data_IF_297350676729
#
_entry.id   IF_297350676729
#
_cell.length_a   1.000
_cell.length_b   1.000
_cell.length_c   1.000
_cell.angle_alpha   90.00
_cell.angle_beta   90.00
_cell.angle_gamma   90.00
#
_symmetry.space_group_name_H-M   'P 1'
#
loop_
_entity.id
_entity.type
_entity.pdbx_description
1 polymer ?
#
# COMPACT_ATOMS: atom_id res chain seq x y z
N UNK A 1 43.95 -2.46 -2.99
CA UNK A 1 42.28 -2.90 -3.00
C UNK A 1 41.85 -4.19 -2.03
N UNK A 2 43.22 -4.84 -0.83
CA UNK A 2 42.63 -5.45 0.36
C UNK A 2 41.49 -4.67 1.54
N UNK A 3 41.90 -3.06 1.32
CA UNK A 3 41.94 -2.50 2.54
C UNK A 3 40.57 -2.39 2.56
N UNK A 4 39.70 -1.21 1.12
CA UNK A 4 38.23 -1.68 1.16
C UNK A 4 37.40 -3.00 1.16
N UNK A 5 37.51 -3.71 0.99
CA UNK A 5 37.05 -4.88 1.53
C UNK A 5 36.86 -5.36 2.54
N UNK A 6 37.47 -4.60 3.35
CA UNK A 6 37.10 -4.91 4.32
C UNK A 6 36.60 -4.04 5.12
N UNK A 7 36.39 -3.28 5.27
CA UNK A 7 35.86 -1.68 5.59
C UNK A 7 34.08 -2.11 4.77
N UNK A 8 34.35 -2.65 3.95
CA UNK A 8 32.44 -3.10 3.76
C UNK A 8 32.34 -3.76 4.46
N UNK A 9 32.58 -4.95 4.47
CA UNK A 9 32.41 -6.10 5.65
C UNK A 9 32.33 -5.67 6.92
N UNK A 10 32.76 -5.04 7.40
CA UNK A 10 32.72 -4.67 8.84
C UNK A 10 31.16 -4.02 8.62
N UNK A 11 30.75 -3.08 8.05
CA UNK A 11 29.95 -2.38 8.17
C UNK A 11 28.35 -3.37 8.00
N UNK A 12 28.15 -4.18 7.06
CA UNK A 12 27.26 -5.50 7.18
C UNK A 12 27.33 -6.31 7.82
N UNK A 13 28.47 -7.05 8.57
CA UNK A 13 28.67 -7.60 9.81
C UNK A 13 28.16 -7.13 10.83
N UNK A 14 28.49 -5.85 11.55
CA UNK A 14 28.07 -5.40 12.38
C UNK A 14 26.56 -4.90 12.34
N UNK A 15 25.85 -4.93 11.34
CA UNK A 15 24.43 -4.60 11.00
C UNK A 15 23.58 -6.18 11.48
N UNK A 16 23.81 -7.12 11.48
CA UNK A 16 23.58 -8.17 12.07
C UNK A 16 23.93 -9.05 13.38
N UNK A 17 25.06 -8.25 13.64
CA UNK A 17 25.24 -8.47 15.28
C UNK A 17 24.92 -7.52 16.01
N UNK A 18 24.24 -5.95 15.71
CA UNK A 18 23.43 -5.25 16.18
C UNK A 18 21.95 -6.02 16.77
N UNK A 19 21.57 -6.87 15.78
CA UNK A 19 20.01 -7.42 16.15
C UNK A 19 20.40 -8.22 17.24
N UNK A 20 21.59 -9.67 17.25
CA UNK A 20 22.18 -10.16 18.24
C UNK A 20 22.72 -10.03 19.53
N UNK A 21 23.22 -8.90 19.68
CA UNK A 21 23.74 -8.08 20.47
C UNK A 21 22.71 -7.39 21.01
N UNK A 22 21.84 -7.27 20.64
CA UNK A 22 20.35 -6.28 21.67
C UNK A 22 20.31 -7.88 22.79
N UNK A 23 20.03 -8.78 22.19
CA UNK A 23 19.57 -9.76 23.44
C UNK A 23 20.91 -9.64 24.47
N UNK A 24 21.98 -9.68 24.54
CA UNK A 24 22.72 -9.74 24.95
C UNK A 24 23.80 -8.60 26.00
N UNK A 25 22.93 -7.15 25.63
CA UNK A 25 23.48 -5.65 26.32
C UNK A 25 22.48 -5.33 27.15
N UNK A 26 22.39 -6.14 28.52
CA UNK A 26 21.76 -5.61 29.41
C UNK A 26 22.22 -5.49 30.72
N UNK A 27 23.58 -5.17 30.85
CA UNK A 27 24.82 -4.80 31.81
C UNK A 27 25.60 -3.74 30.96
N UNK A 28 25.84 -2.74 31.97
CA UNK A 28 27.11 -1.90 32.11
C UNK A 28 27.15 -0.47 31.14
N UNK A 29 27.01 0.18 32.20
CA UNK A 29 27.11 1.75 31.79
C UNK A 29 28.46 1.71 31.13
N UNK A 30 28.00 2.60 29.75
CA UNK A 30 28.96 3.46 28.90
C UNK A 30 27.49 3.77 27.93
N UNK A 31 26.57 4.90 28.04
CA UNK A 31 25.24 4.44 27.64
C UNK A 31 24.51 5.47 26.98
N UNK A 32 25.65 6.70 26.73
CA UNK A 32 25.36 8.30 25.99
C UNK A 32 24.92 7.70 24.58
N UNK A 33 26.03 8.00 24.03
CA UNK A 33 26.69 7.85 22.41
C UNK A 33 26.24 6.33 21.55
N UNK A 34 26.33 5.56 22.50
CA UNK A 34 26.09 3.93 21.77
C UNK A 34 24.50 3.96 21.43
N UNK A 35 24.02 4.44 22.40
CA UNK A 35 22.30 4.28 21.78
C UNK A 35 21.68 5.21 21.01
N UNK A 36 22.76 6.45 20.99
CA UNK A 36 21.85 7.17 20.01
C UNK A 36 22.60 6.62 18.33
N UNK A 37 23.36 6.39 18.50
CA UNK A 37 24.23 5.73 17.10
C UNK A 37 23.28 4.62 16.43
N UNK A 38 22.76 3.78 17.58
CA UNK A 38 21.94 2.58 17.42
C UNK A 38 20.30 2.55 16.80
N UNK A 39 19.94 3.60 17.73
CA UNK A 39 18.57 4.25 17.37
C UNK A 39 18.79 4.84 15.93
N UNK A 40 19.59 5.95 15.63
CA UNK A 40 19.99 6.13 13.80
C UNK A 40 19.72 5.11 13.13
N UNK A 41 20.39 4.28 13.47
CA UNK A 41 20.56 2.74 12.18
C UNK A 41 19.20 1.89 12.21
N UNK A 42 18.73 2.28 13.33
CA UNK A 42 17.67 1.33 13.27
C UNK A 42 16.27 2.17 12.99
N UNK A 43 16.54 3.43 12.90
CA UNK A 43 15.10 4.25 12.40
C UNK A 43 15.89 4.27 10.57
N UNK A 44 16.60 4.29 10.48
CA UNK A 44 17.12 4.30 8.97
C UNK A 44 16.90 2.85 8.22
N UNK A 45 17.20 1.80 8.83
CA UNK A 45 16.49 0.52 8.25
C UNK A 45 15.15 0.39 8.76
N UNK A 46 14.28 0.57 9.79
CA UNK A 46 12.74 0.66 9.58
C UNK A 46 12.61 1.71 8.31
N UNK A 47 13.24 3.11 8.28
CA UNK A 47 12.39 3.82 7.20
C UNK A 47 12.76 3.26 5.35
N UNK A 48 14.04 2.43 5.41
CA UNK A 48 14.10 1.69 4.33
C UNK A 48 13.09 0.92 3.89
N UNK A 49 12.62 0.06 4.89
CA UNK A 49 11.63 -1.04 4.74
C UNK A 49 9.94 -0.31 4.57
N UNK A 50 9.83 0.35 5.57
CA UNK A 50 8.65 0.60 5.72
C UNK A 50 8.23 1.75 4.99
N UNK A 51 8.93 3.00 4.36
CA UNK A 51 8.79 4.32 3.72
C UNK A 51 9.41 3.55 1.97
N UNK A 52 10.49 3.46 2.25
CA UNK A 52 11.00 3.01 0.74
C UNK A 52 10.84 1.79 0.13
N UNK A 53 10.92 0.72 0.77
CA UNK A 53 10.64 -0.48 0.61
C UNK A 53 8.94 -0.89 0.28
N UNK A 54 8.18 -0.10 1.15
CA UNK A 54 6.34 -0.11 0.89
C UNK A 54 6.03 0.55 -0.50
N UNK A 55 7.04 1.97 -0.38
CA UNK A 55 6.92 2.59 -1.54
C UNK A 55 6.69 1.95 -3.29
N UNK A 56 7.83 1.36 -3.40
CA UNK A 56 8.25 0.88 -4.48
C UNK A 56 7.20 -0.86 -4.61
N UNK A 57 6.95 -1.37 -3.36
CA UNK A 57 5.99 -2.53 -3.59
C UNK A 57 4.68 -1.67 -4.36
N UNK A 58 4.42 -0.38 -3.26
CA UNK A 58 2.99 0.44 -4.03
C UNK A 58 3.37 0.79 -5.89
N UNK A 59 4.32 1.22 -6.22
CA UNK A 59 4.67 1.28 -7.64
C UNK A 59 4.55 0.02 -8.44
N UNK A 60 4.75 -1.02 -8.23
CA UNK A 60 4.83 -2.43 -8.57
C UNK A 60 3.36 -2.80 -8.59
N UNK A 61 2.88 -2.82 -7.50
CA UNK A 61 1.27 -3.06 -7.59
C UNK A 61 0.35 -2.03 -8.48
N UNK A 62 0.91 -0.85 -7.79
CA UNK A 62 -0.02 0.01 -8.88
C UNK A 62 0.26 -0.57 -11.04
N UNK A 63 1.09 -0.54 -11.17
CA UNK A 63 1.70 -0.84 -12.85
C UNK A 63 1.02 -2.40 -12.81
N UNK A 64 0.86 -3.05 -12.27
CA UNK A 64 1.09 -4.59 -12.99
C UNK A 64 -0.70 -4.53 -12.10
N UNK A 65 -1.00 -4.90 -10.87
CA UNK A 65 -2.58 -5.43 -10.37
C UNK A 65 -3.69 -4.45 -11.01
N UNK A 66 -3.11 -2.71 -10.70
CA UNK A 66 -4.43 -2.18 -10.91
C UNK A 66 -4.44 -1.61 -12.31
N UNK A 67 -3.66 -1.43 -12.60
CA UNK A 67 -3.73 -0.87 -13.96
C UNK A 67 -4.26 -2.74 -14.87
N UNK A 68 -3.44 -3.29 -14.67
CA UNK A 68 -4.60 -4.74 -14.99
C UNK A 68 -6.33 -4.87 -14.68
N UNK A 69 -6.66 -4.15 -13.44
CA UNK A 69 -7.65 -4.27 -13.62
C UNK A 69 -8.63 -3.33 -14.03
N UNK A 70 -8.03 -1.67 -13.86
CA UNK A 70 -8.61 -1.09 -14.94
C UNK A 70 -8.84 -1.09 -16.65
N UNK A 71 -7.82 -2.08 -17.05
CA UNK A 71 -8.18 -2.59 -18.50
C UNK A 71 -8.99 -4.12 -18.57
N UNK A 72 -8.93 -4.61 -17.45
CA UNK A 72 -10.20 -5.83 -17.40
C UNK A 72 -11.77 -5.14 -17.15
N UNK A 73 -11.82 -3.97 -16.23
CA UNK A 73 -13.24 -3.22 -16.56
C UNK A 73 -13.20 -2.77 -17.91
N UNK A 74 -12.32 -1.96 -18.37
CA UNK A 74 -12.51 -1.38 -20.24
C UNK A 74 -12.90 -2.59 -20.76
N UNK A 75 -12.38 -3.52 -20.72
CA UNK A 75 -12.46 -5.22 -21.75
C UNK A 75 -14.19 -5.28 -21.35
N UNK A 76 -14.38 -5.08 -20.08
CA UNK A 76 -15.91 -5.56 -20.01
C UNK A 76 -16.92 -4.74 -20.37
N UNK A 77 -16.53 -3.70 -19.96
CA UNK A 77 -17.46 -2.25 -20.67
C UNK A 77 -17.40 -2.62 -22.52
N UNK A 78 -16.53 -2.81 -23.06
CA UNK A 78 -16.45 -2.72 -24.49
C UNK A 78 -17.06 -3.87 -25.14
N UNK A 79 -16.73 -4.89 -24.35
CA UNK A 79 -17.55 -6.36 -24.68
C UNK A 79 -16.84 -7.22 -26.05
N UNK A 80 -17.11 -8.00 -26.61
CA UNK A 80 -17.16 -8.45 -27.73
C UNK A 80 -15.29 -9.42 -27.95
N UNK A 81 -14.75 -8.89 -29.45
CA UNK A 81 -13.74 -10.20 -29.42
C UNK A 81 -12.64 -9.16 -28.91
N UNK A 82 -12.60 -7.82 -29.06
CA UNK A 82 -11.68 -6.77 -28.32
C UNK A 82 -12.04 -6.86 -26.77
N UNK A 83 -12.70 -6.98 -26.33
CA UNK A 83 -13.15 -7.38 -24.74
C UNK A 83 -12.39 -8.05 -24.76
N UNK A 84 -12.76 -9.35 -25.23
CA UNK A 84 -11.49 -10.45 -24.48
C UNK A 84 -10.21 -10.20 -25.13
N UNK A 85 -9.43 -9.68 -25.57
CA UNK A 85 -7.96 -9.48 -25.82
C UNK A 85 -7.70 -8.65 -24.78
N UNK A 86 -8.39 -7.46 -24.47
CA UNK A 86 -8.06 -6.61 -23.07
C UNK A 86 -7.88 -7.33 -22.06
N UNK A 87 -9.16 -8.24 -21.89
CA UNK A 87 -9.65 -9.38 -20.38
C UNK A 87 -7.96 -10.41 -20.40
N UNK A 88 -7.55 -10.67 -21.43
CA UNK A 88 -6.50 -11.33 -21.76
C UNK A 88 -5.05 -10.52 -21.11
N UNK A 89 -5.07 -9.61 -22.11
CA UNK A 89 -3.97 -8.72 -21.88
C UNK A 89 -4.30 -8.21 -19.60
N UNK A 90 -4.90 -8.36 -19.51
CA UNK A 90 -5.25 -7.77 -17.78
C UNK A 90 -5.31 -9.00 -17.01
N UNK A 91 -5.07 -9.79 -17.65
CA UNK A 91 -5.14 -11.43 -16.71
C UNK A 91 -3.13 -11.43 -16.56
N UNK A 92 -2.40 -11.52 -17.78
CA UNK A 92 -1.24 -11.26 -17.73
C UNK A 92 -0.73 -10.11 -16.78
N UNK A 93 -1.20 -8.97 -16.91
CA UNK A 93 -0.65 -8.18 -16.26
C UNK A 93 -0.59 -8.28 -14.37
N UNK A 94 -2.04 -9.06 -14.39
CA UNK A 94 -2.17 -9.31 -12.74
C UNK A 94 -1.32 -9.95 -12.20
N UNK A 95 -0.86 -11.06 -13.04
CA UNK A 95 -0.09 -12.77 -12.56
C UNK A 95 1.48 -11.97 -12.43
N UNK A 96 1.36 -11.18 -13.08
CA UNK A 96 3.16 -10.04 -12.84
C UNK A 96 2.99 -9.27 -11.79
N UNK A 97 2.18 -9.46 -10.53
CA UNK A 97 2.01 -8.61 -9.81
C UNK A 97 3.61 -8.62 -8.50
N UNK A 98 4.00 -9.65 -8.48
CA UNK A 98 5.02 -10.14 -7.60
C UNK A 98 6.42 -9.64 -8.13
N UNK A 99 6.46 -9.95 -9.34
CA UNK A 99 7.47 -9.15 -10.04
C UNK A 99 7.33 -8.11 -10.24
N UNK A 100 6.42 -7.03 -10.89
CA UNK A 100 6.02 -6.12 -10.41
C UNK A 100 6.84 -5.67 -8.95
N UNK A 101 5.94 -5.80 -8.03
CA UNK A 101 6.59 -5.57 -6.53
C UNK A 101 8.16 -5.37 -6.87
N UNK A 102 8.43 -6.65 -6.78
CA UNK A 102 10.24 -7.22 -7.31
C UNK A 102 10.98 -5.84 -7.37
N UNK A 103 10.83 -5.50 -9.06
CA UNK A 103 10.99 -4.77 -9.56
C UNK A 103 10.92 -3.16 -8.79
N UNK A 104 9.47 -2.58 -8.69
CA UNK A 104 9.61 -1.56 -8.22
C UNK A 104 10.49 -1.48 -6.91
N UNK A 105 10.70 -2.23 -6.00
CA UNK A 105 10.95 -2.19 -4.18
C UNK A 105 12.33 -1.94 -4.78
N UNK A 106 13.23 -2.95 -5.88
CA UNK A 106 14.72 -2.56 -6.46
C UNK A 106 15.06 -1.43 -6.75
N UNK A 107 13.93 -0.69 -7.89
CA UNK A 107 14.42 0.65 -8.32
C UNK A 107 14.09 1.78 -7.19
N UNK A 108 13.35 1.44 -6.15
CA UNK A 108 13.56 2.51 -5.24
C UNK A 108 14.68 2.42 -4.22
N UNK A 109 15.40 1.98 -4.17
CA UNK A 109 16.56 1.34 -3.39
C UNK A 109 17.75 1.74 -4.53
N UNK A 110 17.51 1.71 -5.69
CA UNK A 110 18.29 2.71 -6.97
C UNK A 110 19.08 0.69 -7.11
N UNK A 111 19.16 0.01 -7.27
CA UNK A 111 19.26 -1.51 -8.10
C UNK A 111 20.02 -2.05 -8.73
N UNK A 112 20.71 -2.65 -9.56
CA UNK A 112 21.37 -2.76 -10.34
C UNK A 112 21.01 -3.85 -11.37
N UNK A 113 20.83 -3.86 -12.56
CA UNK A 113 19.63 -4.54 -13.52
C UNK A 113 19.93 -5.94 -12.84
N UNK A 114 21.03 -6.56 -12.24
CA UNK A 114 21.31 -8.02 -12.33
C UNK A 114 20.56 -8.14 -11.04
N UNK A 115 20.35 -7.46 -9.64
CA UNK A 115 19.61 -7.62 -8.32
C UNK A 115 18.32 -7.26 -8.79
N UNK A 116 17.52 -6.23 -9.46
CA UNK A 116 16.25 -6.11 -9.94
C UNK A 116 15.60 -7.05 -10.84
N UNK A 117 16.20 -8.10 -11.63
CA UNK A 117 15.79 -8.60 -12.22
C UNK A 117 15.73 -9.77 -11.59
N UNK A 118 16.76 -10.25 -10.33
CA UNK A 118 16.40 -11.32 -9.57
C UNK A 118 15.84 -11.02 -8.20
N UNK A 119 15.21 -9.94 -8.17
CA UNK A 119 14.22 -9.32 -6.92
C UNK A 119 12.60 -9.65 -7.65
N UNK A 120 12.48 -9.46 -9.15
CA UNK A 120 11.50 -9.86 -9.59
C UNK A 120 11.08 -11.40 -9.84
N UNK A 121 12.20 -12.43 -10.21
CA UNK A 121 11.47 -13.54 -9.78
C UNK A 121 11.37 -13.89 -8.47
N UNK A 122 12.47 -13.48 -7.30
CA UNK A 122 12.03 -13.30 -5.90
C UNK A 122 10.57 -13.46 -5.53
N UNK A 123 10.67 -12.25 -6.30
CA UNK A 123 9.18 -11.69 -5.89
C UNK A 123 7.66 -12.07 -6.21
N UNK A 124 7.67 -13.13 -7.52
CA UNK A 124 7.14 -13.67 -7.94
C UNK A 124 6.88 -14.99 -7.29
N UNK A 125 7.92 -15.77 -6.96
CA UNK A 125 8.14 -16.76 -6.25
C UNK A 125 7.19 -16.65 -4.49
N UNK A 126 7.60 -15.53 -4.06
CA UNK A 126 6.95 -15.02 -3.32
C UNK A 126 5.96 -14.84 -2.96
N UNK A 127 4.96 -14.41 -4.29
CA UNK A 127 3.54 -14.13 -4.01
C UNK A 127 2.58 -15.41 -3.88
N UNK A 128 3.27 -16.60 -4.48
CA UNK A 128 2.77 -18.14 -4.63
C UNK A 128 3.26 -18.76 -3.62
N UNK A 129 3.64 -18.38 -2.34
CA UNK A 129 4.25 -19.32 -1.34
C UNK A 129 3.77 -21.04 -0.93
N UNK A 130 2.42 -21.29 -1.03
CA UNK A 130 2.15 -22.61 -0.66
C UNK A 130 2.55 -23.26 -2.27
N UNK A 131 2.48 -22.75 -3.58
CA UNK A 131 2.99 -23.57 -4.69
C UNK A 131 3.13 -23.11 -5.56
N UNK A 132 4.45 -22.63 -6.43
CA UNK A 132 5.39 -21.85 -7.34
C UNK A 132 4.15 -22.77 -8.23
N UNK A 133 3.56 -23.85 -8.60
CA UNK A 133 3.10 -24.67 -9.22
C UNK A 133 1.45 -24.25 -9.76
N UNK A 134 0.97 -23.61 -8.85
CA UNK A 134 -0.29 -23.05 -8.85
C UNK A 134 0.04 -21.28 -9.09
N UNK A 135 0.42 -21.02 -10.32
CA UNK A 135 0.81 -19.76 -10.55
C UNK A 135 -0.81 -20.16 -11.59
N UNK A 136 -1.73 -19.37 -11.49
CA UNK A 136 -2.71 -19.44 -12.21
C UNK A 136 -2.96 -17.82 -13.33
N UNK A 137 -3.21 -17.72 -14.37
CA UNK A 137 -3.54 -16.71 -15.19
C UNK A 137 -4.70 -15.38 -14.60
N UNK A 138 -4.24 -14.42 -14.20
CA UNK A 138 -5.04 -13.62 -13.57
C UNK A 138 -5.18 -13.39 -12.04
N UNK A 139 -4.49 -14.23 -11.09
CA UNK A 139 -4.34 -14.23 -10.07
C UNK A 139 -2.75 -13.15 -9.22
N UNK A 140 -2.76 -12.03 -8.94
CA UNK A 140 -2.39 -11.41 -8.46
C UNK A 140 -1.29 -11.92 -7.35
N UNK A 141 -1.45 -13.53 -6.57
CA UNK A 141 -0.53 -13.59 -5.42
C UNK A 141 -0.77 -13.21 -4.47
N UNK A 142 0.30 -13.11 -3.57
CA UNK A 142 0.12 -12.35 -2.34
C UNK A 142 0.93 -11.50 -1.97
N UNK A 143 0.55 -10.05 -2.01
CA UNK A 143 1.84 -8.69 -2.08
C UNK A 143 2.86 -8.77 -1.24
N UNK A 144 2.28 -9.06 0.18
CA UNK A 144 3.40 -9.07 1.33
C UNK A 144 4.54 -10.02 1.24
N UNK A 145 4.28 -11.27 0.58
CA UNK A 145 4.94 -12.28 0.83
C UNK A 145 5.53 -11.95 -0.36
N UNK A 146 5.37 -11.75 -1.66
CA UNK A 146 6.35 -10.89 -2.90
C UNK A 146 7.37 -9.65 -2.06
N UNK A 147 6.74 -8.93 -1.31
CA UNK A 147 7.69 -7.77 -0.87
C UNK A 147 8.90 -8.47 0.34
N UNK A 148 8.69 -9.58 0.86
CA UNK A 148 9.48 -9.97 1.97
C UNK A 148 10.42 -11.13 0.70
N UNK A 149 9.98 -11.36 0.26
CA UNK A 149 10.88 -12.40 -0.64
C UNK A 149 11.58 -11.94 -1.85
N UNK A 150 11.26 -10.78 -2.11
CA UNK A 150 12.20 -9.62 -3.00
C UNK A 150 12.80 -9.43 -2.17
N UNK A 151 12.57 -8.06 -0.97
CA UNK A 151 13.20 -7.47 0.17
C UNK A 151 14.71 -8.13 0.15
N UNK A 152 14.51 -8.76 0.64
CA UNK A 152 15.67 -10.73 0.71
C UNK A 152 16.23 -10.63 -0.64
N UNK A 153 16.14 -10.99 -1.11
CA UNK A 153 16.73 -10.80 -2.67
C UNK A 153 17.30 -10.05 -2.73
N UNK A 154 16.87 -8.80 -2.71
CA UNK A 154 17.83 -7.22 -3.37
C UNK A 154 18.50 -7.13 -2.19
N UNK A 155 18.85 -7.20 -0.93
CA UNK A 155 19.58 -6.93 0.41
C UNK A 155 20.74 -8.05 0.30
N UNK A 156 20.23 -9.38 -0.18
CA UNK A 156 21.53 -10.54 -0.46
C UNK A 156 21.85 -10.04 -1.97
N UNK A 157 21.19 -9.83 -2.71
CA UNK A 157 21.59 -9.66 -3.99
C UNK A 157 22.90 -8.23 -4.35
N UNK A 158 22.11 -7.15 -3.78
CA UNK A 158 23.63 -5.57 -2.66
C UNK A 158 24.92 -6.68 -2.54
N UNK A 159 24.86 -7.07 -1.76
CA UNK A 159 25.68 -7.75 -1.15
C UNK A 159 26.73 -8.86 -1.82
N UNK A 160 26.04 -9.16 -3.05
CA UNK A 160 27.29 -10.41 -3.89
C UNK A 160 27.40 -9.15 -5.11
N UNK A 161 26.56 -8.35 -5.61
CA UNK A 161 26.64 -7.80 -6.73
C UNK A 161 28.12 -7.02 -7.27
N UNK A 162 28.57 -7.54 -8.55
CA UNK A 162 29.99 -6.89 -9.27
C UNK A 162 31.14 -7.27 -8.07
N UNK A 163 30.99 -8.42 -7.13
CA UNK A 163 32.33 -8.93 -6.45
C UNK A 163 33.25 -9.81 -6.93
N UNK A 164 32.38 -10.64 -7.96
CA UNK A 164 32.86 -11.51 -8.39
C UNK A 164 33.40 -11.43 -10.27
N UNK A 165 33.99 -12.32 -10.64
CA UNK A 165 34.50 -12.36 -12.71
C UNK A 165 33.08 -13.17 -13.32
N UNK A 166 32.14 -13.16 -12.42
CA UNK A 166 31.24 -14.44 -12.58
C UNK A 166 29.88 -13.60 -12.36
N UNK A 167 29.73 -12.49 -12.37
CA UNK A 167 28.94 -12.00 -11.52
C UNK A 167 27.55 -12.12 -12.18
N UNK A 168 27.30 -12.55 -13.66
CA UNK A 168 26.18 -12.46 -14.08
C UNK A 168 25.53 -14.08 -13.93
N UNK A 169 25.80 -15.06 -13.25
CA UNK A 169 25.92 -16.20 -13.02
C UNK A 169 25.35 -16.00 -11.37
N UNK A 170 26.49 -15.28 -10.59
CA UNK A 170 26.36 -15.33 -9.11
C UNK A 170 25.48 -14.59 -8.53
N UNK A 171 25.57 -13.14 -8.97
CA UNK A 171 24.15 -12.50 -8.32
C UNK A 171 22.97 -13.08 -8.64
N UNK A 172 22.18 -13.13 -9.50
CA UNK A 172 21.17 -13.79 -10.10
C UNK A 172 20.47 -15.34 -8.99
N UNK A 173 21.68 -16.09 -9.04
CA UNK A 173 21.35 -17.54 -8.53
C UNK A 173 21.20 -17.28 -6.94
N UNK A 174 22.46 -16.23 -6.18
CA UNK A 174 22.43 -16.09 -4.64
C UNK A 174 21.21 -15.21 -4.56
N UNK A 175 20.88 -14.43 -5.62
CA UNK A 175 19.46 -13.50 -4.98
C UNK A 175 18.66 -14.48 -5.03
N UNK A 176 18.06 -14.96 -6.09
CA UNK A 176 17.03 -15.94 -6.46
C UNK A 176 16.74 -16.35 -5.07
N UNK A 177 17.97 -17.48 -4.72
CA UNK A 177 17.57 -18.85 -3.81
C UNK A 177 17.17 -18.17 -2.74
N UNK A 178 18.08 -17.01 -2.27
CA UNK A 178 17.73 -16.76 -0.77
C UNK A 178 16.40 -15.77 -0.76
N UNK A 179 16.25 -14.95 -1.76
CA UNK A 179 14.39 -14.63 -1.82
C UNK A 179 13.32 -15.58 -1.91
N UNK A 180 13.54 -16.62 -2.56
CA UNK A 180 13.34 -17.85 -2.91
C UNK A 180 12.42 -18.66 -1.59
N UNK A 181 14.01 -18.90 -0.97
CA UNK A 181 13.97 -19.98 0.26
C UNK A 181 12.63 -19.14 1.80
N UNK A 182 13.04 -17.23 1.42
CA UNK A 182 12.23 -16.62 2.59
C UNK A 182 10.79 -16.70 2.46
N UNK A 183 10.14 -16.19 0.75
CA UNK A 183 9.34 -16.46 0.47
C UNK A 183 8.33 -17.89 0.49
N UNK A 184 9.35 -18.97 0.53
CA UNK A 184 8.23 -20.39 0.81
C UNK A 184 8.52 -20.78 2.47
N UNK A 185 9.35 -20.02 2.94
CA UNK A 185 9.39 -20.63 4.42
C UNK A 185 8.34 -19.94 5.35
N UNK A 186 8.66 -18.30 4.95
CA UNK A 186 8.10 -17.53 5.74
C UNK A 186 6.65 -16.60 5.15
N UNK A 187 6.33 -16.82 3.85
CA UNK A 187 5.45 -16.72 2.92
C UNK A 187 3.95 -17.23 3.42
N UNK A 188 3.90 -18.34 3.74
CA UNK A 188 2.89 -19.12 4.03
C UNK A 188 2.16 -18.48 5.48
N UNK A 189 3.15 -18.48 5.97
CA UNK A 189 2.51 -17.69 8.07
C UNK A 189 2.34 -16.02 7.65
N UNK A 190 2.79 -15.36 6.83
CA UNK A 190 2.58 -14.18 6.39
C UNK A 190 0.89 -13.91 6.01
N UNK A 191 0.66 -14.93 4.63
CA UNK A 191 -0.13 -14.92 4.00
C UNK A 191 -1.69 -15.55 5.13
N UNK A 192 -1.44 -16.32 5.97
CA UNK A 192 -2.00 -16.76 6.79
C UNK A 192 -2.54 -15.82 8.02
N UNK A 193 -1.61 -15.00 8.28
CA UNK A 193 -1.95 -13.88 9.65
C UNK A 193 -2.67 -12.86 8.67
N UNK A 194 -2.46 -12.54 7.80
CA UNK A 194 -3.35 -11.60 6.77
C UNK A 194 -4.94 -11.40 6.64
N UNK A 195 -4.49 -13.36 5.97
CA UNK A 195 -6.07 -13.44 5.82
C UNK A 195 -6.96 -13.88 7.36
N UNK A 196 -5.96 -14.14 8.59
CA UNK A 196 -6.60 -14.08 9.52
C UNK A 196 -7.01 -12.90 9.98
N UNK A 197 -6.24 -11.96 9.77
CA UNK A 197 -6.75 -10.17 9.95
C UNK A 197 -7.93 -9.98 9.46
N UNK A 198 -7.98 -10.55 7.81
CA UNK A 198 -8.92 -9.69 7.04
C UNK A 198 -10.32 -10.34 7.13
N UNK A 199 -10.20 -11.92 7.63
CA UNK A 199 -11.35 -12.37 8.23
C UNK A 199 -12.18 -11.96 9.14
N UNK A 200 -11.03 -11.80 10.64
CA UNK A 200 -12.29 -10.56 11.44
C UNK A 200 -12.24 -9.59 11.30
N UNK A 201 -11.87 -8.56 10.56
CA UNK A 201 -12.39 -7.42 9.86
C UNK A 201 -13.33 -7.88 9.05
N UNK A 202 -13.74 -8.45 8.35
CA UNK A 202 -14.62 -8.76 7.33
C UNK A 202 -15.96 -9.22 8.32
N UNK A 203 -15.80 -10.30 9.06
CA UNK A 203 -16.71 -10.63 10.34
C UNK A 203 -17.07 -9.39 10.98
N UNK A 204 -16.76 -9.15 11.79
CA UNK A 204 -16.78 -7.58 12.88
C UNK A 204 -17.51 -6.69 12.16
N UNK A 205 -17.12 -6.22 10.65
CA UNK A 205 -18.51 -5.40 10.04
C UNK A 205 -19.57 -6.04 9.51
N UNK A 206 -19.39 -7.01 8.98
CA UNK A 206 -20.64 -7.80 9.02
C UNK A 206 -21.55 -8.26 10.09
N UNK A 207 -21.09 -8.38 11.14
CA UNK A 207 -21.91 -8.56 12.67
C UNK A 207 -22.19 -6.89 13.03
N UNK A 208 -21.46 -5.99 13.10
CA UNK A 208 -21.82 -4.67 13.65
C UNK A 208 -21.47 -3.77 12.40
N UNK A 209 -22.43 -3.66 11.71
CA UNK A 209 -21.70 -2.48 9.91
C UNK A 209 -21.62 -0.96 10.87
N UNK A 210 -22.37 -0.61 11.70
CA UNK A 210 -22.18 0.73 12.58
C UNK A 210 -20.70 0.68 12.89
N UNK A 211 -20.08 -0.29 13.92
CA UNK A 211 -19.09 -0.16 14.34
C UNK A 211 -17.71 -0.37 13.57
N UNK A 212 -17.81 -1.80 12.92
CA UNK A 212 -17.27 -2.14 12.30
C UNK A 212 -16.72 -1.13 10.95
N UNK A 213 -17.69 -1.10 10.28
CA UNK A 213 -17.72 0.31 9.32
C UNK A 213 -16.82 1.68 10.15
N UNK A 214 -17.33 2.25 11.04
CA UNK A 214 -16.21 3.30 11.56
C UNK A 214 -14.87 2.78 11.90
N UNK A 215 -14.50 2.24 11.94
CA UNK A 215 -12.84 1.08 12.72
C UNK A 215 -12.02 1.49 11.11
N UNK A 216 -13.24 0.18 10.25
CA UNK A 216 -12.88 0.17 9.00
C UNK A 216 -12.35 1.35 8.45
N UNK A 217 -13.31 2.16 8.32
CA UNK A 217 -12.85 3.33 7.46
C UNK A 217 -12.11 4.51 7.61
N UNK A 218 -11.85 4.64 9.37
CA UNK A 218 -11.10 5.32 9.55
C UNK A 218 -9.84 4.52 9.42
N UNK A 219 -9.42 3.48 10.05
CA UNK A 219 -8.08 2.65 10.18
C UNK A 219 -7.56 2.93 8.57
N UNK A 220 -8.25 2.59 7.33
CA UNK A 220 -7.90 2.55 5.82
C UNK A 220 -7.86 3.61 5.45
N UNK A 221 -8.51 4.92 5.58
CA UNK A 221 -7.87 6.09 5.28
C UNK A 221 -6.97 6.75 6.10
N UNK A 222 -6.76 6.43 7.16
CA UNK A 222 -5.54 6.76 7.94
C UNK A 222 -4.00 6.36 7.31
N UNK A 223 -4.20 4.55 7.20
CA UNK A 223 -3.32 3.98 6.28
C UNK A 223 -3.28 4.78 4.90
N UNK A 224 -4.13 5.17 4.05
CA UNK A 224 -4.17 5.26 2.71
C UNK A 224 -3.23 7.23 2.96
N UNK A 225 -2.96 7.94 3.75
CA UNK A 225 -2.45 9.20 4.23
C UNK A 225 -1.18 8.75 4.41
N UNK A 226 -1.00 7.90 5.26
CA UNK A 226 0.65 7.22 5.32
C UNK A 226 1.66 6.80 4.51
N UNK A 227 3.15 7.10 4.27
CA UNK A 227 3.62 5.69 3.42
C UNK A 227 3.89 5.21 3.90
N UNK A 228 2.72 3.96 3.54
CA UNK A 228 2.73 2.64 3.68
C UNK A 228 1.54 2.31 2.69
N UNK A 229 1.69 1.34 2.26
CA UNK A 229 0.85 0.65 0.71
C UNK A 229 -0.70 0.45 1.39
N UNK A 230 -1.74 1.06 1.49
CA UNK A 230 -3.07 0.72 1.99
C UNK A 230 -3.38 -0.08 0.83
N UNK A 231 -3.55 -0.13 -0.24
CA UNK A 231 -3.94 -1.22 -1.43
C UNK A 231 -3.40 -2.41 -0.99
N UNK A 232 -2.02 -2.65 -0.80
CA UNK A 232 -1.31 -3.81 -0.54
C UNK A 232 -1.42 -4.53 0.87
N UNK A 233 -1.98 -3.25 2.04
CA UNK A 233 -2.54 -4.05 3.22
C UNK A 233 -4.13 -4.74 2.94
N UNK A 234 -5.32 -3.82 2.04
CA UNK A 234 -5.92 -4.53 1.77
C UNK A 234 -6.43 -5.25 1.32
N UNK A 235 -5.68 -5.32 0.13
CA UNK A 235 -5.11 -6.97 -0.77
C UNK A 235 -4.83 -8.01 0.16
N UNK A 236 -3.60 -7.89 1.25
CA UNK A 236 -3.29 -9.09 1.91
C UNK A 236 -4.56 -9.58 3.08
N UNK A 237 -5.14 -8.34 3.16
CA UNK A 237 -6.22 -8.65 4.34
C UNK A 237 -7.79 -9.54 3.84
N UNK A 238 -7.55 -9.83 2.14
CA UNK A 238 -8.59 -9.71 1.59
C UNK A 238 -10.01 -9.20 2.09
N UNK A 239 -9.75 -7.67 2.62
CA UNK A 239 -11.66 -6.83 2.65
C UNK A 239 -11.79 -7.47 1.44
N UNK A 240 -13.40 -7.56 1.62
CA UNK A 240 -14.18 -7.81 0.61
C UNK A 240 -15.66 -7.33 1.28
N UNK A 241 -16.86 -7.29 0.19
CA UNK A 241 -17.92 -6.59 0.55
C UNK A 241 -18.06 -5.46 1.36
N UNK A 242 -18.68 -5.45 2.35
CA UNK A 242 -18.98 -4.52 3.25
C UNK A 242 -17.87 -3.66 4.14
N UNK A 243 -16.76 -4.31 4.21
CA UNK A 243 -15.79 -4.35 4.87
C UNK A 243 -14.69 -3.23 3.90
N UNK A 244 -14.46 -3.85 2.39
CA UNK A 244 -14.28 -3.12 1.67
C UNK A 244 -14.83 -1.93 1.36
N UNK A 245 -16.15 -2.14 0.86
CA UNK A 245 -17.22 -0.66 1.21
C UNK A 245 -16.59 0.37 1.89
N UNK A 246 -16.67 0.34 3.11
CA UNK A 246 -16.51 1.29 4.07
C UNK A 246 -15.28 1.83 4.44
N UNK A 247 -14.09 0.68 3.84
CA UNK A 247 -12.73 1.23 3.57
C UNK A 247 -12.29 1.77 2.58
N UNK A 248 -12.88 1.78 1.08
CA UNK A 248 -12.89 2.86 0.54
C UNK A 248 -13.60 4.26 0.43
N UNK A 249 -14.81 3.99 1.29
CA UNK A 249 -15.19 5.16 1.94
C UNK A 249 -14.18 6.45 2.70
N UNK A 250 -13.30 5.76 3.31
CA UNK A 250 -12.47 6.21 4.20
C UNK A 250 -11.46 7.24 4.01
N UNK A 251 -10.61 5.98 2.88
CA UNK A 251 -9.99 6.32 1.63
C UNK A 251 -10.69 7.69 0.98
N UNK A 252 -12.01 8.06 0.80
CA UNK A 252 -12.33 8.63 -0.53
C UNK A 252 -12.15 9.57 0.81
N UNK A 253 -13.02 10.09 1.88
CA UNK A 253 -12.51 11.38 2.81
C UNK A 253 -11.21 11.22 2.92
N UNK A 254 -10.43 10.99 3.13
CA UNK A 254 -8.50 10.80 3.27
C UNK A 254 -8.27 12.20 1.54
N UNK A 255 -8.69 11.28 0.67
CA UNK A 255 -8.59 11.96 -0.49
C UNK A 255 -9.18 13.22 -1.29
N UNK A 256 -10.76 13.30 -1.14
CA UNK A 256 -11.37 14.18 -1.65
C UNK A 256 -11.43 15.40 -0.33
N UNK A 257 -11.57 14.66 0.86
CA UNK A 257 -11.35 15.69 1.58
C UNK A 257 -10.62 16.65 2.23
N UNK A 258 -9.26 16.13 2.08
CA UNK A 258 -7.91 16.92 2.02
C UNK A 258 -8.03 17.73 0.79
N UNK A 259 -8.14 17.71 0.07
CA UNK A 259 -8.26 18.11 -1.70
C UNK A 259 -9.33 19.33 -1.38
N UNK A 260 -10.49 19.19 -1.08
CA UNK A 260 -11.52 20.20 -0.83
C UNK A 260 -11.10 20.81 0.34
N UNK A 261 -10.51 20.54 1.52
CA UNK A 261 -10.02 21.53 2.52
C UNK A 261 -8.84 22.42 2.58
N UNK A 262 -8.07 22.01 1.72
CA UNK A 262 -6.56 22.73 1.50
C UNK A 262 -6.58 23.13 0.16
N UNK A 263 -8.35 23.74 -0.41
CA UNK A 263 -8.20 24.37 -2.08
C UNK A 263 -8.23 25.59 -1.67
N UNK A 264 -8.14 26.89 -0.48
CA UNK A 264 -7.84 27.68 -0.54
C UNK A 264 -6.21 28.14 -0.35
N UNK A 265 -5.56 27.37 -0.31
CA UNK A 265 -3.86 27.17 -0.22
C UNK A 265 -3.49 26.65 -1.48
N UNK A 266 -4.12 25.33 -2.10
CA UNK A 266 -3.49 25.17 -3.05
C UNK A 266 -4.26 24.79 -4.55
N UNK A 267 -5.50 25.56 -4.43
CA UNK A 267 -6.38 26.04 -6.05
C UNK A 267 -6.33 24.45 -6.12
N UNK A 268 -6.75 24.17 -7.59
CA UNK A 268 -6.86 23.67 -8.58
C UNK A 268 -5.61 22.80 -8.97
N UNK A 269 -4.51 22.86 -8.82
CA UNK A 269 -3.24 21.83 -8.76
C UNK A 269 -3.24 21.02 -7.57
N UNK A 270 -3.63 21.26 -6.21
CA UNK A 270 -3.52 20.98 -5.43
C UNK A 270 -4.82 19.72 -5.15
N UNK A 271 -6.12 20.11 -5.47
CA UNK A 271 -7.44 19.32 -5.94
C UNK A 271 -7.17 18.32 -6.56
N UNK A 272 -6.45 18.39 -7.42
CA UNK A 272 -6.36 16.93 -8.58
C UNK A 272 -5.49 16.52 -8.27
N UNK A 273 -4.36 17.08 -7.56
CA UNK A 273 -3.22 15.81 -7.14
C UNK A 273 -3.52 15.62 -5.39
N UNK A 274 -4.27 16.02 -5.11
CA UNK A 274 -4.85 15.16 -3.09
C UNK A 274 -5.84 14.09 -4.03
N UNK A 275 -6.98 14.80 -4.91
CA UNK A 275 -8.18 13.92 -4.83
C UNK A 275 -7.93 12.96 -5.73
N UNK A 276 -7.41 12.92 -6.61
CA UNK A 276 -7.11 11.71 -7.76
C UNK A 276 -5.58 10.78 -7.73
N UNK A 277 -4.57 12.03 -7.16
CA UNK A 277 -3.19 11.29 -7.03
C UNK A 277 -3.17 10.21 -5.86
N UNK A 278 -3.06 11.59 -4.89
CA UNK A 278 -3.03 11.38 -3.14
C UNK A 278 -2.74 11.90 -2.37
N UNK A 279 -3.73 11.72 -0.69
CA UNK A 279 -3.69 12.19 0.65
C UNK A 279 -2.10 12.64 1.17
N UNK A 280 -1.12 11.24 0.78
CA UNK A 280 0.46 11.37 0.96
C UNK A 280 1.07 12.58 1.25
N UNK A 281 0.79 13.10 0.29
CA UNK A 281 1.34 15.01 0.01
C UNK A 281 0.81 15.84 1.14
N UNK A 282 -0.30 15.29 2.33
CA UNK A 282 -0.23 16.51 3.31
C UNK A 282 0.13 15.36 4.85
N UNK A 283 1.00 14.33 4.55
CA UNK A 283 2.01 14.08 5.47
C UNK A 283 2.66 14.75 6.18
N UNK A 284 3.38 15.83 5.68
CA UNK A 284 4.71 17.09 5.77
C UNK A 284 3.71 17.70 7.10
N UNK A 285 2.64 17.97 6.79
CA UNK A 285 2.08 19.26 7.22
C UNK A 285 1.19 18.64 8.17
N UNK A 286 0.75 17.15 8.42
CA UNK A 286 0.19 16.29 9.46
C UNK A 286 1.82 16.51 10.51
N UNK A 287 2.26 15.87 9.54
CA UNK A 287 3.19 15.54 11.30
C UNK A 287 3.99 16.97 12.21
N UNK A 288 3.60 18.39 11.29
CA UNK A 288 3.90 19.37 11.90
C UNK A 288 2.61 20.00 12.80
N UNK A 289 1.32 19.82 12.11
CA UNK A 289 -0.04 20.30 12.75
C UNK A 289 -0.83 19.12 12.66
N UNK A 290 -1.04 17.55 13.70
CA UNK A 290 -1.62 16.57 13.34
C UNK A 290 -3.24 16.73 13.45
N UNK A 291 -3.67 18.21 13.58
CA UNK A 291 -5.05 18.75 13.97
C UNK A 291 -5.33 18.82 12.65
N UNK A 292 -4.88 19.27 11.62
CA UNK A 292 -5.45 19.35 9.99
C UNK A 292 -6.31 17.69 9.55
N UNK A 293 -5.90 16.73 10.23
CA UNK A 293 -6.45 15.39 10.04
C UNK A 293 -7.64 14.97 10.63
N UNK A 294 -7.86 15.74 11.21
CA UNK A 294 -9.41 15.58 12.55
C UNK A 294 -10.48 16.05 11.53
N UNK A 295 -10.46 16.85 9.74
CA UNK A 295 -11.59 16.54 9.50
C UNK A 295 -11.84 15.35 8.47
N UNK A 296 -10.45 14.58 8.21
CA UNK A 296 -10.82 13.54 7.27
C UNK A 296 -11.30 12.58 8.02
N UNK A 297 -10.47 12.21 9.24
CA UNK A 297 -11.00 11.56 10.39
C UNK A 297 -12.42 10.87 10.85
N UNK A 298 -13.14 12.65 11.04
CA UNK A 298 -14.39 12.54 11.59
C UNK A 298 -15.38 12.02 10.36
N UNK A 299 -15.26 12.68 8.51
CA UNK A 299 -15.65 12.24 7.94
C UNK A 299 -16.18 11.13 7.42
N UNK A 300 -14.26 10.79 7.92
CA UNK A 300 -14.86 8.92 7.62
C UNK A 300 -15.27 8.04 8.86
N UNK A 301 -15.27 8.81 9.71
CA UNK A 301 -16.16 7.67 10.98
C UNK A 301 -17.42 8.07 10.60
N UNK A 302 -18.31 9.34 10.15
CA UNK A 302 -19.60 9.15 9.96
C UNK A 302 -19.83 8.46 8.12
N UNK A 303 -18.80 8.55 7.64
CA UNK A 303 -19.66 7.68 6.15
C UNK A 303 -19.43 6.67 5.88
N UNK A 304 -18.33 5.93 6.83
CA UNK A 304 -18.19 4.26 6.85
C UNK A 304 -19.21 3.85 7.59
N UNK A 305 -20.01 3.82 8.63
CA UNK A 305 -21.40 3.51 8.66
C UNK A 305 -22.60 3.30 8.10
N UNK A 306 -22.82 5.14 7.28
CA UNK A 306 -23.78 4.97 5.94
C UNK A 306 -23.61 4.17 5.04
N UNK A 307 -22.13 3.88 4.68
CA UNK A 307 -22.08 3.17 3.78
C UNK A 307 -21.98 1.86 4.18
N UNK A 308 -22.01 0.83 4.98
CA UNK A 308 -21.64 -0.58 5.30
C UNK A 308 -23.16 -0.61 6.15
N UNK A 309 -23.95 0.01 6.64
CA UNK A 309 -24.99 -0.21 7.66
C UNK A 309 -26.71 0.10 7.11
N UNK A 310 -26.72 1.52 5.95
CA UNK A 310 -27.28 1.93 5.68
C UNK A 310 -27.69 2.07 3.92
N UNK A 311 -26.11 1.93 3.18
CA UNK A 311 -26.38 1.78 1.87
C UNK A 311 -26.01 0.71 1.15
N UNK A 312 -25.10 0.15 2.12
CA UNK A 312 -24.94 -1.39 2.20
C UNK A 312 -23.47 -1.95 0.69
N UNK A 313 -22.87 -0.73 0.71
CA UNK A 313 -22.20 -0.42 -0.53
C UNK A 313 -21.13 -1.88 -0.02
N UNK A 314 -20.24 -2.22 -1.61
CA UNK A 314 -19.94 -3.11 -1.35
C UNK A 314 -18.22 -2.58 -2.15
N UNK A 315 -16.90 -3.05 -2.20
CA UNK A 315 -15.70 -3.03 -3.10
C UNK A 315 -15.11 -4.19 -2.75
N UNK A 316 -13.95 -4.06 -3.62
CA UNK A 316 -13.43 -5.18 -3.63
C UNK A 316 -11.95 -5.25 -2.84
N UNK A 317 -10.88 -6.13 -2.62
CA UNK A 317 -9.77 -5.55 -1.84
C UNK A 317 -8.96 -4.42 -2.82
N UNK A 318 -9.07 -4.87 -3.60
CA UNK A 318 -7.86 -3.48 -4.42
C UNK A 318 -8.67 -2.04 -4.11
N UNK A 319 -10.39 -1.80 -4.28
CA UNK A 319 -10.26 -0.71 -4.41
C UNK A 319 -10.96 -0.36 -2.67
N UNK A 320 -10.73 -1.24 -1.42
CA UNK A 320 -10.72 -1.53 -0.34
C UNK A 320 -9.69 0.00 0.40
N UNK A 321 -8.48 -0.17 -0.28
CA UNK A 321 -6.99 0.87 -0.25
C UNK A 321 -6.79 1.75 -1.30
N UNK A 322 -7.42 2.32 -1.67
CA UNK A 322 -7.65 2.96 -3.31
C UNK A 322 -8.04 4.52 -3.03
N UNK A 323 -9.06 4.22 -2.36
CA UNK A 323 -10.32 5.76 -2.60
C UNK A 323 -10.64 5.95 -3.93
N UNK A 324 -10.06 7.46 -3.85
CA UNK A 324 -10.20 8.03 -5.51
C UNK A 324 -9.09 8.40 -6.25
N UNK A 325 -7.85 7.43 -5.52
CA UNK A 325 -6.30 7.35 -6.52
C UNK A 325 -6.86 6.92 -7.61
N UNK A 326 -6.49 7.67 -9.09
CA UNK A 326 -6.74 7.12 -10.09
C UNK A 326 -8.43 6.50 -10.33
N UNK A 327 -9.39 6.96 -9.35
CA UNK A 327 -10.42 6.35 -10.03
C UNK A 327 -10.80 4.98 -9.65
N UNK A 328 -9.45 4.40 -9.12
CA UNK A 328 -9.64 2.81 -8.56
C UNK A 328 -10.60 2.09 -7.89
N UNK A 329 -10.67 2.78 -6.59
CA UNK A 329 -11.50 2.61 -5.74
C UNK A 329 -13.61 2.96 -6.77
N UNK A 330 -13.41 3.54 -7.37
CA UNK A 330 -14.72 3.94 -7.77
C UNK A 330 -15.33 2.82 -8.51
N UNK A 331 -14.10 2.58 -9.81
CA UNK A 331 -14.13 1.09 -10.59
C UNK A 331 -14.13 -0.05 -10.18
N UNK A 332 -13.82 -0.66 -8.87
CA UNK A 332 -13.56 -1.30 -8.16
C UNK A 332 -15.07 -1.42 -7.22
N UNK A 333 -15.79 -0.67 -6.57
CA UNK A 333 -16.83 -0.78 -6.17
C UNK A 333 -17.90 -1.02 -7.23
N UNK A 334 -18.08 -0.08 -8.42
CA UNK A 334 -19.10 0.18 -9.22
C UNK A 334 -18.90 -1.80 -9.65
N UNK A 335 -17.90 -1.92 -9.84
CA UNK A 335 -17.94 -3.60 -10.30
C UNK A 335 -18.45 -4.64 -9.35
N UNK A 336 -18.30 -4.47 -8.16
CA UNK A 336 -18.29 -4.91 -7.06
C UNK A 336 -20.02 -4.89 -7.13
N UNK A 337 -20.64 -3.84 -6.69
CA UNK A 337 -22.11 -3.63 -6.66
C UNK A 337 -22.88 -3.93 -7.79
N UNK A 338 -22.63 -3.69 -8.85
CA UNK A 338 -23.44 -3.80 -9.93
C UNK A 338 -23.10 -6.02 -10.19
N UNK A 339 -22.07 -6.45 -9.65
CA UNK A 339 -22.29 -7.94 -9.80
C UNK A 339 -22.64 -8.35 -8.75
N UNK A 340 -22.81 -7.85 -7.25
CA UNK A 340 -24.42 -7.56 -6.41
C UNK A 340 -25.48 -7.83 -6.56
N UNK A 341 -25.60 -7.21 -7.84
CA UNK A 341 -27.33 -7.28 -8.20
C UNK A 341 -27.15 -5.78 -8.39
N UNK A 342 -26.72 -4.34 -8.39
CA UNK A 342 -27.27 -3.41 -7.63
C UNK A 342 -27.07 -2.67 -9.47
N UNK A 343 -28.37 -1.99 -9.30
CA UNK A 343 -28.23 -2.00 -10.80
C UNK A 343 -27.26 -0.35 -11.00
N UNK A 344 -26.78 -0.13 -12.66
CA UNK A 344 -25.88 0.52 -12.88
C UNK A 344 -25.94 1.99 -12.37
N UNK A 345 -27.24 2.68 -12.71
CA UNK A 345 -27.83 4.07 -12.10
C UNK A 345 -27.46 4.23 -10.56
N UNK A 346 -27.83 3.19 -9.95
CA UNK A 346 -28.35 3.52 -8.05
C UNK A 346 -27.00 3.14 -8.17
N UNK A 347 -25.82 2.19 -8.49
CA UNK A 347 -24.44 2.22 -8.14
C UNK A 347 -23.50 3.53 -8.62
N UNK A 348 -23.68 3.78 -9.74
CA UNK A 348 -22.99 5.38 -10.13
C UNK A 348 -23.94 6.62 -8.97
N UNK A 349 -25.21 6.78 -8.92
CA UNK A 349 -25.17 7.81 -7.89
C UNK A 349 -25.03 7.54 -7.00
N UNK A 350 -24.55 6.13 -5.94
CA UNK A 350 -24.46 6.22 -4.42
C UNK A 350 -22.97 6.19 -4.59
N UNK A 351 -21.60 5.86 -5.86
CA UNK A 351 -20.60 6.68 -5.95
C UNK A 351 -20.17 7.72 -5.94
N UNK A 352 -21.36 8.63 -6.80
CA UNK A 352 -21.21 10.29 -6.87
C UNK A 352 -21.53 10.74 -5.45
N UNK A 353 -22.27 10.32 -4.65
CA UNK A 353 -22.52 10.81 -3.52
C UNK A 353 -21.61 10.54 -2.70
N UNK A 354 -21.51 9.15 -2.51
CA UNK A 354 -20.52 9.13 -1.21
C UNK A 354 -19.07 8.93 -1.79
N UNK A 355 -18.31 8.99 -2.63
CA UNK A 355 -17.18 8.73 -2.49
C UNK A 355 -16.65 10.30 -2.72
N UNK A 356 -17.60 11.01 -3.25
CA UNK A 356 -17.18 12.37 -4.19
C UNK A 356 -17.96 13.73 -3.07
N UNK A 357 -19.15 13.67 -3.23
CA UNK A 357 -20.03 14.89 -2.64
C UNK A 357 -19.92 14.69 -1.14
N UNK A 358 -20.37 13.93 -0.08
CA UNK A 358 -20.76 13.58 0.70
C UNK A 358 -18.65 14.21 1.42
N UNK A 359 -18.02 13.32 1.24
CA UNK A 359 -16.93 13.33 1.51
C UNK A 359 -16.15 14.59 1.59
N UNK A 360 -16.41 15.72 0.38
CA UNK A 360 -16.57 16.82 0.48
C UNK A 360 -17.04 17.92 0.89
N UNK A 361 -18.28 17.66 1.17
CA UNK A 361 -19.22 18.47 2.29
C UNK A 361 -18.49 18.29 3.66
N UNK A 362 -18.67 17.33 4.41
CA UNK A 362 -18.33 16.78 5.86
C UNK A 362 -17.00 17.38 5.77
N UNK A 363 -15.70 16.91 5.07
CA UNK A 363 -14.60 17.53 5.38
C UNK A 363 -14.11 18.69 5.53
N UNK A 364 -14.86 19.52 4.54
CA UNK A 364 -15.17 21.36 3.92
C UNK A 364 -16.11 21.63 5.52
N UNK A 365 -16.81 21.23 5.63
CA UNK A 365 -17.80 21.53 6.95
C UNK A 365 -17.21 21.68 8.18
N UNK A 366 -16.65 20.52 8.38
CA UNK A 366 -15.68 20.58 9.84
C UNK A 366 -14.18 21.07 9.80
N UNK A 367 -13.80 21.47 8.60
CA UNK A 367 -12.78 21.98 8.37
C UNK A 367 -12.97 23.26 8.74
N UNK A 368 -14.01 23.67 8.20
CA UNK A 368 -14.56 24.99 8.00
C UNK A 368 -14.53 25.68 9.46
N UNK A 369 -15.58 24.81 10.12
CA UNK A 369 -15.57 25.10 11.25
C UNK A 369 -14.02 25.13 12.42
N UNK A 370 -13.52 24.57 12.32
CA UNK A 370 -12.05 24.48 13.03
C UNK A 370 -11.38 25.56 12.75
N UNK A 371 -11.23 26.03 11.25
CA UNK A 371 -10.47 27.47 11.05
C UNK A 371 -11.41 28.35 11.41
N UNK A 372 -12.35 28.59 11.79
CA UNK A 372 -13.11 29.75 12.60
C UNK A 372 -13.11 29.38 14.07
N UNK A 373 -12.37 28.39 14.72
CA UNK A 373 -12.16 28.35 15.92
C UNK A 373 -10.93 28.29 16.30
N UNK A 374 -9.82 29.20 15.10
CA UNK A 374 -8.15 28.79 15.07
C UNK A 374 -7.13 27.99 15.77
N UNK A 375 -8.18 26.46 15.28
CA UNK A 375 -7.32 25.21 15.48
C UNK A 375 -6.61 24.68 14.37
N UNK A 376 -7.46 25.57 13.26
CA UNK A 376 -6.29 25.02 11.56
C UNK A 376 -6.24 26.41 10.61
N UNK A 377 -4.87 26.68 11.32
CA UNK A 377 -4.58 28.15 10.68
C UNK A 377 -4.16 28.15 8.74
N UNK A 378 -4.12 29.15 8.49
CA UNK A 378 -3.96 29.19 6.96
C UNK A 378 -2.49 29.09 7.24
N UNK A 379 -2.72 28.53 5.72
CA UNK A 379 -1.17 27.76 5.33
C UNK A 379 -0.80 26.50 5.73
N UNK A 380 -1.83 26.00 6.81
CA UNK A 380 -1.42 24.56 7.99
C UNK A 380 -1.40 22.99 7.18
N UNK A 381 -2.46 23.82 5.73
CA UNK A 381 -2.43 22.68 4.40
C UNK A 381 -1.77 23.03 3.08
N UNK A 382 -0.80 23.49 2.99
CA UNK A 382 0.05 24.13 1.96
C UNK A 382 0.73 23.29 1.54
N UNK A 383 0.57 22.96 0.37
CA UNK A 383 1.76 21.86 -0.21
C UNK A 383 3.14 22.50 -0.72
N UNK A 384 4.47 22.35 -0.70
CA UNK A 384 5.32 22.99 -1.04
C UNK A 384 5.69 21.76 -2.50
N UNK A 385 4.98 22.34 -3.42
CA UNK A 385 5.08 21.90 -4.86
C UNK A 385 6.26 22.29 -5.71
#
# INVERSE_FOLDING_TARGET
>A
MASQLTRQWTRHAFTLHCFVSQIKYTRGKREGKGKVVCMEKTKKILNRIFIDGLSGMALGLFSTLIIGTIIAQIGTLIGGPVGSYLKAISNVAKTLTGAGIGVGVACKFKEGPLVTVSAAVAGMIGAFPAAPEAITLGAPGEPLGAFVAAYVAIEVGHLVAGKTKVDILVTPLISICAGAAIGLFVGPYITDFMKWLGGLVNVNVEQSPIFGGIIVSVLMGMILTLPISSAAIGISMGLTGLAAGAATIGCCCQMVGFAVASYRENKVGGLIAQGVGTSMLQIPNIMRRPIIWIPAIVSSAILGPVASAVLHMVSTPVGSGMGSAGFVGQIAAFGAMTEAGMSTWMALLQIAIMHFILPALLTLGVSEFMRKKGWIREGDMSLKV
#
